data_IF_606772716743
#
_entry.id   IF_606772716743
#
_cell.length_a   1.000
_cell.length_b   1.000
_cell.length_c   1.000
_cell.angle_alpha   90.00
_cell.angle_beta   90.00
_cell.angle_gamma   90.00
#
_symmetry.space_group_name_H-M   'P 1'
#
loop_
_entity.id
_entity.type
_entity.pdbx_description
1 polymer ?
#
# COMPACT_ATOMS: atom_id res chain seq x y z
N UNK A 1 3.76 8.20 -28.52
CA UNK A 1 3.62 7.76 -27.29
C UNK A 1 4.38 9.13 -25.65
N UNK A 2 3.48 9.59 -25.13
CA UNK A 2 4.25 10.19 -24.12
C UNK A 2 4.39 9.21 -23.07
N UNK A 3 6.05 9.55 -22.90
CA UNK A 3 6.62 8.90 -21.77
C UNK A 3 6.19 9.30 -20.13
N UNK A 4 5.46 8.29 -19.83
CA UNK A 4 4.97 9.00 -18.12
C UNK A 4 5.71 9.04 -17.52
N UNK A 5 6.15 10.19 -16.75
CA UNK A 5 7.31 9.91 -15.43
C UNK A 5 6.96 9.52 -14.36
N UNK A 6 6.97 7.95 -14.42
CA UNK A 6 6.86 7.32 -13.09
C UNK A 6 8.23 7.51 -12.14
N UNK A 7 8.30 7.35 -10.73
CA UNK A 7 8.82 6.97 -9.83
C UNK A 7 8.78 6.10 -8.78
N UNK A 8 9.36 5.91 -8.01
CA UNK A 8 9.67 4.92 -7.11
C UNK A 8 9.00 5.77 -5.64
N UNK A 9 8.88 6.64 -5.69
CA UNK A 9 8.49 7.73 -4.40
C UNK A 9 7.13 7.56 -4.49
N UNK A 10 6.29 7.50 -5.97
CA UNK A 10 5.01 7.09 -5.99
C UNK A 10 4.17 5.67 -5.19
N UNK A 11 4.77 4.82 -5.01
CA UNK A 11 4.97 3.64 -4.41
C UNK A 11 3.14 3.67 -3.63
N UNK A 12 2.90 4.81 -2.39
CA UNK A 12 2.15 5.03 -1.39
C UNK A 12 1.40 6.11 -1.46
N UNK A 13 1.36 7.10 -3.06
CA UNK A 13 0.50 7.65 -3.33
C UNK A 13 -0.37 7.32 -3.93
N UNK A 14 -1.87 7.29 -3.12
CA UNK A 14 -3.22 7.36 -4.14
C UNK A 14 -3.31 7.79 -4.86
N UNK A 15 -3.01 9.18 -5.35
CA UNK A 15 -3.98 9.71 -5.99
C UNK A 15 -2.86 9.26 -7.59
N UNK A 16 -1.78 8.43 -7.51
CA UNK A 16 -1.08 8.28 -8.51
C UNK A 16 -1.48 6.81 -9.47
N UNK A 17 -1.51 6.87 -10.58
CA UNK A 17 -1.40 5.66 -11.32
C UNK A 17 -1.03 5.80 -13.18
N UNK A 18 -0.12 5.42 -13.39
CA UNK A 18 0.68 3.80 -12.65
C UNK A 18 1.27 3.75 -11.68
N UNK A 19 1.62 2.91 -11.01
CA UNK A 19 2.83 3.00 -9.84
C UNK A 19 3.69 1.79 -10.03
N UNK A 20 4.80 1.78 -9.68
CA UNK A 20 5.78 0.45 -9.71
C UNK A 20 5.16 -0.21 -8.55
N UNK A 21 5.33 -1.18 -7.95
CA UNK A 21 5.24 -1.86 -6.69
C UNK A 21 6.20 -3.46 -7.11
N UNK A 22 6.93 -3.78 -5.68
CA UNK A 22 6.86 -5.29 -5.50
C UNK A 22 5.81 -5.71 -4.41
N UNK A 23 5.62 -6.97 -4.39
CA UNK A 23 4.62 -8.05 -3.79
C UNK A 23 4.18 -7.28 -2.38
N UNK A 24 5.42 -7.01 -1.25
CA UNK A 24 5.40 -6.09 -0.04
C UNK A 24 4.69 -4.77 -0.35
N UNK A 25 5.04 -4.00 -1.31
CA UNK A 25 4.43 -2.33 -0.71
C UNK A 25 3.14 -2.92 -1.50
N UNK A 26 3.01 -3.84 -2.72
CA UNK A 26 1.35 -3.74 -2.93
C UNK A 26 0.02 -4.08 -2.17
N UNK A 27 0.76 -4.87 -0.66
CA UNK A 27 -0.08 -5.78 0.21
C UNK A 27 -0.04 -3.84 0.78
N UNK A 28 0.65 -3.46 0.85
CA UNK A 28 0.60 -2.02 2.14
C UNK A 28 0.20 -0.85 1.59
N UNK A 29 -0.29 -1.01 0.71
CA UNK A 29 -0.73 0.09 -0.48
C UNK A 29 -2.21 -0.59 -0.66
N UNK A 30 -2.37 -1.61 -0.71
CA UNK A 30 -3.84 -2.59 -0.44
C UNK A 30 -4.58 -1.82 0.89
N UNK A 31 -3.97 -2.22 1.59
CA UNK A 31 -4.53 -1.38 2.78
C UNK A 31 -4.51 -0.01 3.07
N UNK A 32 -4.02 0.86 2.66
CA UNK A 32 -3.97 1.70 2.68
C UNK A 32 -5.60 1.99 1.59
N UNK A 33 -5.33 1.59 0.57
CA UNK A 33 -6.35 1.92 -0.15
C UNK A 33 -7.69 1.66 0.38
N UNK A 34 -7.84 0.60 1.28
CA UNK A 34 -9.08 -0.02 1.78
C UNK A 34 -9.39 0.91 2.44
N UNK A 35 -8.67 1.56 3.52
CA UNK A 35 -8.56 2.84 4.11
C UNK A 35 -9.63 4.17 4.26
N UNK A 36 -8.47 4.34 2.78
CA UNK A 36 -9.10 5.54 2.14
C UNK A 36 -11.03 5.32 1.38
N UNK A 37 -10.99 4.06 1.27
CA UNK A 37 -12.79 3.99 0.63
C UNK A 37 -13.09 3.89 1.96
N UNK A 38 -13.17 3.20 2.99
CA UNK A 38 -14.02 3.23 4.13
C UNK A 38 -14.50 5.00 4.82
N UNK A 39 -13.08 5.70 4.74
CA UNK A 39 -13.37 6.67 4.89
C UNK A 39 -14.51 7.84 4.38
N UNK A 40 -14.34 7.45 2.81
CA UNK A 40 -15.09 7.99 1.35
C UNK A 40 -16.20 7.44 1.48
N UNK A 41 -16.84 6.10 2.31
CA UNK A 41 -18.02 5.65 2.98
C UNK A 41 -18.88 6.52 4.27
N UNK A 42 -17.80 7.27 4.78
CA UNK A 42 -18.26 7.59 6.21
C UNK A 42 -18.01 6.86 7.17
N UNK A 43 -17.22 5.08 6.94
CA UNK A 43 -16.47 4.38 7.91
C UNK A 43 -15.34 5.08 8.93
N UNK A 44 -15.49 4.69 10.52
CA UNK A 44 -14.87 4.80 11.08
C UNK A 44 -13.98 3.37 11.27
N UNK A 45 -13.10 3.54 10.58
CA UNK A 45 -12.13 1.54 10.86
C UNK A 45 -10.65 1.56 10.82
N UNK A 46 -10.17 0.56 11.42
CA UNK A 46 -8.98 0.81 11.64
C UNK A 46 -7.80 -0.35 11.02
N UNK A 47 -7.00 -0.25 10.43
CA UNK A 47 -5.98 -1.59 9.92
C UNK A 47 -5.31 -2.17 11.42
N UNK A 48 -6.16 -3.38 11.18
CA UNK A 48 -4.98 -4.08 12.01
C UNK A 48 -4.51 -5.70 11.30
N UNK A 49 -2.93 -5.64 11.55
CA UNK A 49 -1.46 -5.87 10.93
C UNK A 49 -1.31 -6.88 11.96
N UNK A 50 -0.80 -8.14 11.89
CA UNK A 50 -0.56 -9.44 13.13
C UNK A 50 0.83 -9.75 11.76
N UNK A 51 1.52 -10.69 12.42
CA UNK A 51 2.61 -11.98 12.24
C UNK A 51 3.28 -12.64 13.13
N UNK A 52 3.78 -13.69 12.33
CA UNK A 52 4.58 -14.41 13.35
C UNK A 52 6.06 -14.69 12.56
N UNK A 53 7.21 -15.20 13.49
CA UNK A 53 8.97 -15.44 13.25
C UNK A 53 8.65 -16.42 12.12
N UNK A 54 9.16 -16.26 11.39
CA UNK A 54 9.29 -16.97 9.78
C UNK A 54 8.76 -16.96 8.95
N UNK A 55 7.45 -15.58 9.03
CA UNK A 55 6.45 -15.85 7.87
C UNK A 55 7.14 -15.71 6.43
N UNK A 56 6.26 -16.12 6.19
CA UNK A 56 6.95 -15.85 4.38
C UNK A 56 6.86 -14.47 3.70
N UNK A 57 6.01 -13.82 4.85
CA UNK A 57 5.94 -12.24 4.16
C UNK A 57 6.87 -11.30 5.18
N UNK A 58 7.54 -11.75 5.97
CA UNK A 58 8.19 -11.09 6.76
C UNK A 58 8.95 -9.97 6.87
N UNK A 59 8.82 -8.64 5.49
CA UNK A 59 9.09 -8.04 5.25
C UNK A 59 8.08 -6.76 4.33
N UNK A 60 6.76 -7.08 5.09
CA UNK A 60 5.69 -6.26 5.19
C UNK A 60 5.64 -5.43 5.87
N UNK A 61 5.91 -5.77 7.37
CA UNK A 61 6.00 -4.95 8.36
C UNK A 61 7.41 -3.44 8.17
N UNK A 62 8.22 -3.98 7.48
CA UNK A 62 9.46 -3.26 7.20
C UNK A 62 8.95 -2.32 5.80
N UNK A 63 8.21 -2.59 5.17
CA UNK A 63 7.23 -1.20 4.30
C UNK A 63 6.44 -1.03 5.07
N UNK A 64 6.06 -0.19 6.03
CA UNK A 64 4.86 0.23 6.90
C UNK A 64 5.64 1.48 7.89
N UNK A 65 6.80 2.07 7.64
CA UNK A 65 7.69 2.73 8.11
C UNK A 65 7.34 4.00 7.37
#
# INVERSE_FOLDING_TARGET
MTTQKISLNDRFDLEKSPVLLNGTQALVRLMMMQSARDRAAGLNTAGYVTGYRGSPLGAVDLQMQ
#
